data_IF_614165469083
#
_entry.id   IF_614165469083
#
_cell.length_a   1.000
_cell.length_b   1.000
_cell.length_c   1.000
_cell.angle_alpha   90.00
_cell.angle_beta   90.00
_cell.angle_gamma   90.00
#
_symmetry.space_group_name_H-M   'P 1'
#
loop_
_entity.id
_entity.type
_entity.pdbx_description
1 polymer ?
#
# COMPACT_ATOMS: atom_id res chain seq x y z
N UNK A 1 8.33 -26.04 -20.58
CA UNK A 1 7.72 -25.49 -19.60
C UNK A 1 7.40 -23.98 -19.44
N UNK A 2 8.07 -22.85 -20.10
CA UNK A 2 7.89 -21.72 -20.40
C UNK A 2 6.44 -21.22 -21.04
N UNK A 3 5.70 -22.21 -22.07
CA UNK A 3 5.05 -21.89 -22.53
C UNK A 3 3.64 -22.28 -21.79
N UNK A 4 3.88 -23.32 -20.79
CA UNK A 4 2.87 -23.56 -19.30
C UNK A 4 2.81 -22.55 -18.91
N UNK A 5 3.91 -22.08 -18.08
CA UNK A 5 3.96 -20.90 -17.29
C UNK A 5 3.19 -19.84 -17.81
N UNK A 6 3.18 -18.88 -19.03
CA UNK A 6 2.55 -18.12 -19.63
C UNK A 6 1.05 -18.20 -19.49
N UNK A 7 0.88 -19.36 -20.22
CA UNK A 7 -0.90 -19.45 -20.07
C UNK A 7 -1.16 -20.16 -19.07
N UNK A 8 -0.90 -20.42 -17.75
CA UNK A 8 -1.16 -20.56 -16.62
C UNK A 8 -0.57 -19.96 -15.02
N UNK A 9 0.31 -19.04 -15.63
CA UNK A 9 0.89 -17.96 -13.91
C UNK A 9 0.86 -16.75 -14.59
N UNK A 10 1.43 -16.50 -15.55
CA UNK A 10 1.02 -15.03 -16.01
C UNK A 10 0.12 -14.36 -15.50
N UNK A 11 -0.64 -15.56 -16.08
CA UNK A 11 -2.44 -14.55 -16.30
C UNK A 11 -2.86 -13.82 -14.96
N UNK A 12 -1.96 -14.79 -13.92
CA UNK A 12 -2.72 -14.41 -12.70
C UNK A 12 -2.34 -12.50 -12.20
N UNK A 13 -1.45 -12.16 -13.07
CA UNK A 13 -0.39 -10.74 -13.05
C UNK A 13 -1.36 -9.94 -13.26
N UNK A 14 -1.62 -8.78 -12.82
CA UNK A 14 -2.25 -7.04 -13.42
C UNK A 14 -1.70 -6.52 -13.91
N UNK A 15 -2.40 -6.20 -15.28
CA UNK A 15 -1.43 -5.10 -16.21
C UNK A 15 -0.97 -4.04 -15.37
N UNK A 16 0.11 -3.42 -15.42
CA UNK A 16 0.53 -2.32 -14.55
C UNK A 16 -0.07 -1.43 -14.44
N UNK A 17 -0.72 -0.58 -15.77
CA UNK A 17 -1.84 0.38 -15.95
C UNK A 17 -2.91 0.71 -15.29
N UNK A 18 -3.33 -0.84 -14.43
CA UNK A 18 -4.57 -1.70 -13.90
C UNK A 18 -4.19 -1.97 -12.54
N UNK A 19 -2.74 -1.91 -11.91
CA UNK A 19 -2.84 -2.13 -10.41
C UNK A 19 -2.99 -0.54 -10.15
N UNK A 20 -3.11 -0.53 -8.88
CA UNK A 20 -3.39 0.72 -7.57
C UNK A 20 -1.90 0.95 -7.17
N UNK A 21 -1.71 2.50 -7.25
CA UNK A 21 -0.36 2.79 -6.81
C UNK A 21 -0.27 3.01 -5.13
N UNK A 22 0.53 3.18 -4.65
CA UNK A 22 0.58 3.93 -3.31
C UNK A 22 -0.48 5.01 -3.26
N UNK A 23 0.02 5.81 -4.41
CA UNK A 23 -0.36 7.28 -4.01
C UNK A 23 -1.89 7.87 -4.40
N UNK A 24 -2.71 6.80 -4.98
CA UNK A 24 -3.92 6.27 -4.90
C UNK A 24 -4.43 6.66 -3.73
N UNK A 25 -3.61 5.93 -2.06
CA UNK A 25 -4.35 5.81 -1.03
C UNK A 25 -3.81 6.69 -0.16
N UNK A 26 -2.72 7.50 -0.67
CA UNK A 26 -2.24 8.52 0.26
C UNK A 26 -2.53 9.87 0.37
N UNK A 27 -2.37 10.99 1.10
CA UNK A 27 -2.79 12.60 0.91
C UNK A 27 -2.06 13.00 -0.73
N UNK A 28 -2.38 13.59 -1.29
CA UNK A 28 -1.31 13.95 -2.43
C UNK A 28 -0.78 15.32 -2.66
N UNK A 29 0.17 15.28 -2.62
CA UNK A 29 1.31 16.39 -2.44
C UNK A 29 1.50 18.05 -3.35
N UNK A 30 1.04 16.90 -4.57
CA UNK A 30 0.86 18.44 -5.58
C UNK A 30 -1.08 19.01 -4.82
N UNK A 31 -1.56 18.53 -4.44
CA UNK A 31 -3.03 19.13 -3.86
C UNK A 31 -2.45 20.69 -2.82
N UNK A 32 -3.58 21.62 -3.27
CA UNK A 32 -3.52 22.47 -2.53
C UNK A 32 -4.40 22.29 -1.24
N UNK A 33 -4.87 21.20 -0.89
CA UNK A 33 -5.69 20.14 0.19
C UNK A 33 -4.56 19.41 0.84
N UNK A 34 -3.80 19.10 0.17
CA UNK A 34 -2.28 18.18 1.19
C UNK A 34 -2.53 18.46 2.71
N UNK A 35 -2.46 19.29 3.20
CA UNK A 35 -2.09 19.65 4.81
C UNK A 35 -3.61 19.21 5.26
N UNK A 36 -4.78 19.59 5.04
CA UNK A 36 -5.89 19.13 5.48
C UNK A 36 -6.18 17.37 5.24
N UNK A 37 -5.66 16.64 4.44
CA UNK A 37 -5.61 15.36 4.14
C UNK A 37 -4.70 15.26 4.89
N UNK A 38 -3.52 14.88 5.04
CA UNK A 38 -2.67 14.96 6.19
C UNK A 38 -3.28 14.96 7.95
N UNK A 39 -3.97 15.97 7.92
CA UNK A 39 -4.26 16.51 9.47
C UNK A 39 -5.13 15.31 9.55
N UNK A 40 -6.36 15.30 8.97
CA UNK A 40 -7.22 14.19 8.89
C UNK A 40 -7.22 12.75 9.05
N UNK A 41 -6.22 12.62 8.06
CA UNK A 41 -5.28 11.24 8.38
C UNK A 41 -4.77 10.94 10.03
N UNK A 42 -4.17 11.92 10.71
CA UNK A 42 -3.64 12.25 11.89
C UNK A 42 -5.01 12.31 12.96
N UNK A 43 -5.81 12.64 12.54
CA UNK A 43 -6.56 12.81 13.26
C UNK A 43 -7.77 11.62 13.80
N UNK A 44 -8.00 10.59 12.43
CA UNK A 44 -8.23 9.22 12.59
C UNK A 44 -7.46 8.18 13.64
N UNK A 45 -6.03 8.24 12.96
CA UNK A 45 -4.93 8.00 13.59
C UNK A 45 -4.82 7.92 15.33
N UNK A 46 -5.50 8.75 16.00
CA UNK A 46 -5.43 9.01 16.70
C UNK A 46 -6.35 8.47 17.98
N UNK A 47 -7.13 7.89 16.97
CA UNK A 47 -8.59 7.05 17.33
C UNK A 47 -8.59 5.14 17.69
N UNK A 48 -6.93 4.98 16.94
CA UNK A 48 -6.98 3.74 16.61
C UNK A 48 -5.84 3.04 18.10
N UNK A 49 -6.10 1.88 18.54
CA UNK A 49 -4.90 1.57 19.69
C UNK A 49 -4.03 1.01 19.66
N UNK A 50 -3.16 1.28 19.85
CA UNK A 50 -1.74 0.98 20.18
C UNK A 50 -1.56 -0.41 20.28
N UNK A 51 -2.39 -1.51 20.41
CA UNK A 51 -2.31 -2.93 20.00
C UNK A 51 -2.56 -3.36 18.60
N UNK A 52 -3.21 -2.27 17.85
CA UNK A 52 -3.26 -2.27 16.37
C UNK A 52 -2.36 -1.39 15.88
N UNK A 53 -1.46 -0.43 16.31
CA UNK A 53 -0.13 0.04 15.51
C UNK A 53 1.34 -1.22 15.70
N UNK A 54 0.92 -2.21 16.97
CA UNK A 54 2.10 -2.96 17.17
C UNK A 54 1.58 -4.06 15.83
N UNK A 55 0.86 -4.72 15.66
CA UNK A 55 0.78 -5.24 14.35
C UNK A 55 0.74 -4.64 13.04
N UNK A 56 1.07 -3.93 12.51
CA UNK A 56 0.47 -3.17 11.53
C UNK A 56 1.82 -2.64 11.21
N UNK A 57 2.78 -2.47 12.52
CA UNK A 57 4.48 -1.86 12.09
C UNK A 57 4.80 -3.22 11.67
N UNK A 58 4.41 -4.36 12.56
CA UNK A 58 5.25 -5.90 12.49
C UNK A 58 4.91 -6.25 11.17
N UNK A 59 3.55 -5.68 10.31
CA UNK A 59 3.59 -6.26 9.02
C UNK A 59 3.86 -5.24 8.13
N UNK A 60 4.05 -4.16 7.97
CA UNK A 60 5.08 -3.14 7.36
C UNK A 60 6.56 -3.79 7.46
N UNK A 61 7.38 -4.08 8.51
CA UNK A 61 8.65 -4.48 8.25
C UNK A 61 8.87 -5.46 7.96
N UNK A 62 8.26 -6.10 7.94
CA UNK A 62 7.99 -7.82 6.65
C UNK A 62 7.70 -7.71 5.33
N UNK A 63 6.86 -6.79 4.85
CA UNK A 63 6.81 -6.09 4.07
C UNK A 63 8.20 -5.35 3.20
N UNK A 64 8.24 -4.71 3.82
CA UNK A 64 10.17 -3.69 3.94
C UNK A 64 10.68 -4.67 3.51
N UNK A 65 11.04 -5.99 4.06
CA UNK A 65 12.47 -7.09 4.50
C UNK A 65 12.14 -7.72 2.95
N UNK A 66 11.52 -7.42 1.70
CA UNK A 66 11.45 -7.95 0.32
C UNK A 66 12.62 -8.33 0.12
N UNK A 67 14.10 -6.86 -0.16
CA UNK A 67 15.28 -7.64 -0.52
C UNK A 67 16.48 -8.99 0.14
N UNK A 68 15.24 -9.20 1.09
CA UNK A 68 16.21 -10.66 1.55
C UNK A 68 15.93 -12.39 1.28
#
# INVERSE_FOLDING_TARGET
>A
MENSTEQNILVHLKPVEKSWQPQDFLPDPASDGFHEQVKELRERARELPDDYFVVLVGDMITEEALLT
#
